data_IF_259712501036
#
_entry.id   IF_259712501036
#
_cell.length_a   1.000
_cell.length_b   1.000
_cell.length_c   1.000
_cell.angle_alpha   90.00
_cell.angle_beta   90.00
_cell.angle_gamma   90.00
#
_symmetry.space_group_name_H-M   'P 1'
#
loop_
_entity.id
_entity.type
_entity.pdbx_description
1 polymer ?
#
# COMPACT_ATOMS: atom_id res chain seq x y z
N UNK A 1 17.41 3.84 -7.66
CA UNK A 1 16.69 3.21 -9.03
C UNK A 1 16.08 3.63 -10.38
N UNK A 2 16.52 3.39 -11.46
CA UNK A 2 15.90 4.08 -12.50
C UNK A 2 14.41 4.35 -12.60
N UNK A 3 14.03 5.04 -13.24
CA UNK A 3 12.42 5.16 -13.51
C UNK A 3 12.23 3.74 -14.94
N UNK A 4 10.95 3.41 -14.33
CA UNK A 4 10.41 2.29 -15.07
C UNK A 4 10.71 1.04 -14.91
N UNK A 5 11.02 0.81 -13.11
CA UNK A 5 11.47 -0.36 -12.71
C UNK A 5 10.17 -0.58 -12.20
N UNK A 6 9.56 -1.98 -12.66
CA UNK A 6 8.52 -2.47 -11.64
C UNK A 6 9.16 -3.32 -10.55
N UNK A 7 8.17 -2.88 -9.38
CA UNK A 7 8.66 -3.79 -8.07
C UNK A 7 7.04 -4.37 -7.40
N UNK A 8 6.99 -5.67 -7.22
CA UNK A 8 6.08 -6.23 -6.48
C UNK A 8 7.05 -6.45 -4.87
N UNK A 9 5.32 -6.65 -3.83
CA UNK A 9 5.57 -6.73 -2.69
C UNK A 9 4.37 -7.55 -2.09
N UNK A 10 4.39 -8.20 -1.61
CA UNK A 10 3.55 -9.55 -0.73
C UNK A 10 2.45 -8.34 0.34
N UNK A 11 1.32 -8.08 0.08
CA UNK A 11 0.74 -7.40 1.63
C UNK A 11 -0.06 -8.72 2.12
N UNK A 12 0.29 -9.27 3.69
CA UNK A 12 -0.49 -9.93 4.02
C UNK A 12 -0.94 -9.06 5.33
N UNK A 13 -2.53 -9.56 5.33
CA UNK A 13 -3.08 -9.11 6.60
C UNK A 13 -3.42 -10.03 7.89
N UNK A 14 -3.33 -9.69 9.21
CA UNK A 14 -3.86 -10.72 10.29
C UNK A 14 -5.07 -9.52 10.76
N UNK A 15 -5.70 -10.33 11.74
CA UNK A 15 -6.39 -9.83 12.73
C UNK A 15 -6.25 -9.00 13.25
N UNK A 16 -6.51 -7.70 13.73
CA UNK A 16 -6.73 -6.48 14.66
C UNK A 16 -5.48 -7.18 16.14
N UNK A 17 -4.73 -6.60 16.36
CA UNK A 17 -3.93 -6.97 17.70
C UNK A 17 -4.62 -5.95 18.54
N UNK A 18 -5.58 -5.07 18.65
CA UNK A 18 -5.68 -4.09 19.59
C UNK A 18 -6.92 -4.94 20.73
N UNK A 19 -6.85 -5.31 21.92
CA UNK A 19 -7.27 -5.66 23.10
C UNK A 19 -9.30 -5.56 22.48
N UNK A 20 -10.23 -6.55 22.92
CA UNK A 20 -11.65 -6.46 22.26
C UNK A 20 -11.96 -6.39 20.70
N UNK A 21 -11.32 -6.07 19.85
CA UNK A 21 -11.22 -5.43 18.45
C UNK A 21 -11.76 -7.06 17.45
N UNK A 22 -13.20 -6.96 17.43
CA UNK A 22 -13.25 -7.80 16.00
C UNK A 22 -12.99 -7.84 15.13
N UNK A 23 -11.96 -6.81 14.35
CA UNK A 23 -11.38 -6.53 12.76
C UNK A 23 -10.26 -7.86 12.82
N UNK A 24 -11.03 -8.00 11.85
CA UNK A 24 -10.82 -9.79 10.75
C UNK A 24 -9.46 -9.27 9.84
N UNK A 25 -8.87 -10.14 9.41
CA UNK A 25 -7.23 -10.37 8.38
C UNK A 25 -8.48 -9.19 6.94
N UNK A 26 -9.49 -9.51 6.82
CA UNK A 26 -9.92 -9.20 5.91
C UNK A 26 -10.23 -8.13 5.66
N UNK A 27 -11.05 -7.48 6.88
CA UNK A 27 -11.35 -5.88 7.00
C UNK A 27 -9.76 -5.00 7.46
N UNK A 28 -8.80 -5.67 7.92
CA UNK A 28 -7.70 -4.82 8.03
C UNK A 28 -7.05 -4.89 6.37
N UNK A 29 -6.91 -5.74 6.09
CA UNK A 29 -6.44 -5.60 4.10
C UNK A 29 -7.55 -4.51 3.64
N UNK A 30 -8.71 -4.58 3.48
CA UNK A 30 -9.67 -3.77 2.88
C UNK A 30 -9.18 -1.90 3.46
N UNK A 31 -9.17 -1.80 4.63
CA UNK A 31 -8.52 -0.40 4.83
C UNK A 31 -7.28 -0.44 4.14
N UNK A 32 -6.24 -0.95 4.28
CA UNK A 32 -4.83 -1.17 3.41
C UNK A 32 -5.31 -0.49 2.30
N UNK A 33 -5.72 -0.81 1.43
CA UNK A 33 -6.06 -1.37 -0.09
C UNK A 33 -7.37 0.05 -0.52
N UNK A 34 -8.32 0.52 0.03
CA UNK A 34 -9.13 1.15 0.23
C UNK A 34 -8.58 2.45 0.44
N UNK A 35 -8.65 3.00 1.55
CA UNK A 35 -8.39 4.10 2.63
C UNK A 35 -7.00 4.46 2.30
N UNK A 36 -5.86 3.67 1.96
CA UNK A 36 -4.41 4.85 1.98
C UNK A 36 -3.95 4.34 0.82
N UNK A 37 -3.90 3.87 0.08
CA UNK A 37 -3.61 3.27 -1.52
C UNK A 37 -4.42 3.95 -2.73
N UNK A 38 -5.21 3.97 -2.64
CA UNK A 38 -6.36 4.25 -3.72
C UNK A 38 -7.69 5.62 -3.66
N UNK A 39 -7.72 6.10 -2.31
CA UNK A 39 -9.05 6.95 -2.65
C UNK A 39 -8.68 8.44 -3.50
N UNK A 40 -7.40 8.69 -3.40
CA UNK A 40 -6.94 10.17 -4.17
C UNK A 40 -6.29 10.19 -5.07
N UNK A 41 -5.05 9.48 -4.76
CA UNK A 41 -4.26 9.02 -5.83
C UNK A 41 -3.31 7.91 -5.90
N UNK A 42 -2.77 7.13 -7.10
CA UNK A 42 -2.54 6.01 -7.17
C UNK A 42 -0.92 6.39 -7.02
N UNK A 43 -0.06 7.45 -6.97
CA UNK A 43 1.17 7.32 -6.51
C UNK A 43 1.76 7.28 -5.33
N UNK A 44 2.80 6.63 -4.93
CA UNK A 44 3.29 6.64 -3.63
C UNK A 44 4.27 6.97 -3.51
N UNK A 45 4.80 8.31 -2.62
CA UNK A 45 6.73 8.66 -2.44
C UNK A 45 7.26 7.43 -2.13
N UNK A 46 8.47 7.16 -2.21
CA UNK A 46 8.96 5.78 -1.77
C UNK A 46 10.80 6.69 -1.42
N UNK A 47 11.31 6.71 -0.36
CA UNK A 47 12.57 6.76 -0.49
C UNK A 47 12.70 8.53 0.44
N UNK A 48 14.14 8.92 0.33
CA UNK A 48 14.36 10.46 0.17
C UNK A 48 14.19 11.31 -1.24
N UNK A 49 14.86 12.72 -1.19
CA UNK A 49 14.62 13.58 -2.33
C UNK A 49 13.38 13.77 -3.02
N UNK A 50 12.20 13.51 -2.28
CA UNK A 50 10.66 13.66 -2.67
C UNK A 50 11.01 15.38 -2.81
N UNK A 51 11.61 16.10 -2.75
CA UNK A 51 11.97 17.76 -2.72
C UNK A 51 12.00 18.18 -4.30
N UNK A 52 12.72 17.00 -4.67
CA UNK A 52 13.66 17.13 -5.88
C UNK A 52 12.83 16.25 -6.66
N UNK A 53 11.61 15.54 -6.86
CA UNK A 53 10.41 14.93 -7.27
C UNK A 53 11.45 13.92 -7.75
N UNK A 54 12.27 12.97 -6.82
CA UNK A 54 12.42 11.69 -6.92
C UNK A 54 11.36 10.45 -6.20
N UNK A 55 11.63 9.51 -6.52
CA UNK A 55 10.86 8.10 -5.61
C UNK A 55 9.50 8.09 -5.97
N UNK A 56 8.94 8.77 -6.44
CA UNK A 56 7.47 9.00 -6.74
C UNK A 56 6.75 7.30 -7.98
N UNK A 57 6.20 6.60 -7.46
CA UNK A 57 6.20 5.62 -7.81
C UNK A 57 4.61 4.85 -8.24
N UNK A 58 3.89 4.48 -9.22
CA UNK A 58 2.98 4.46 -9.66
C UNK A 58 2.42 3.11 -8.54
N UNK A 59 1.35 2.71 -7.79
CA UNK A 59 0.88 1.88 -7.26
C UNK A 59 -0.08 0.83 -8.10
N UNK A 60 -0.09 -0.28 -7.73
CA UNK A 60 -1.29 -0.94 -8.44
C UNK A 60 -1.74 -2.53 -7.44
N UNK A 61 -2.82 -2.54 -6.88
CA UNK A 61 -2.79 -3.91 -5.70
C UNK A 61 -3.11 -5.04 -6.75
N UNK A 62 -2.76 -6.01 -7.01
CA UNK A 62 -3.82 -7.06 -7.73
C UNK A 62 -3.72 -8.25 -6.28
N UNK A 63 -4.85 -8.96 -6.43
CA UNK A 63 -5.22 -9.74 -6.10
C UNK A 63 -5.83 -10.77 -6.76
N UNK A 64 -5.28 -12.01 -6.40
CA UNK A 64 -5.56 -13.79 -7.37
C UNK A 64 -7.39 -13.83 -7.61
N UNK A 65 -7.57 -14.05 -8.72
CA UNK A 65 -8.86 -15.02 -8.30
C UNK A 65 -8.66 -16.47 -7.90
#
# INVERSE_FOLDING_TARGET
MPPETLLYVPLVAQKSRKKDSSEMANTVMEHVLNDMFLLTSPYLQLGGNETVGMGWCKVKSIRGV
#
